data_IF_652822834561
#
_entry.id   IF_652822834561
#
_cell.length_a   1.000
_cell.length_b   1.000
_cell.length_c   1.000
_cell.angle_alpha   90.00
_cell.angle_beta   90.00
_cell.angle_gamma   90.00
#
_symmetry.space_group_name_H-M   'P 1'
#
loop_
_entity.id
_entity.type
_entity.pdbx_description
1 polymer ?
#
# COMPACT_ATOMS: atom_id res chain seq x y z
N UNK A 1 12.08 -26.24 -3.03
CA UNK A 1 12.98 -24.83 -3.08
C UNK A 1 12.20 -23.68 -3.61
N UNK A 2 11.32 -24.17 -4.38
CA UNK A 2 10.54 -22.28 -4.18
C UNK A 2 9.40 -21.63 -2.93
N UNK A 3 8.81 -22.69 -2.04
CA UNK A 3 9.11 -22.27 -0.73
C UNK A 3 9.60 -21.54 0.01
N UNK A 4 10.90 -22.26 -0.14
CA UNK A 4 12.32 -21.70 0.62
C UNK A 4 12.30 -20.31 -0.21
N UNK A 5 12.79 -19.99 -1.14
CA UNK A 5 13.29 -18.67 -2.06
C UNK A 5 11.77 -17.78 -1.55
N UNK A 6 10.71 -18.11 -1.74
CA UNK A 6 9.63 -17.40 -1.19
C UNK A 6 9.47 -16.64 0.14
N UNK A 7 9.93 -17.87 0.93
CA UNK A 7 10.10 -17.21 2.69
C UNK A 7 11.84 -16.60 2.45
N UNK A 8 12.67 -16.82 1.74
CA UNK A 8 14.15 -16.24 2.19
C UNK A 8 13.69 -14.63 1.60
N UNK A 9 13.00 -14.82 0.61
CA UNK A 9 12.64 -13.30 -0.27
C UNK A 9 11.65 -12.23 1.18
N UNK A 10 11.39 -12.97 1.94
CA UNK A 10 9.85 -12.46 2.63
C UNK A 10 10.90 -12.30 4.20
N UNK A 11 11.99 -12.26 3.96
CA UNK A 11 13.04 -12.35 5.20
C UNK A 11 13.69 -11.03 5.22
N UNK A 12 14.35 -11.13 4.06
CA UNK A 12 15.23 -9.66 3.32
C UNK A 12 14.66 -7.95 4.19
N UNK A 13 13.44 -8.16 4.25
CA UNK A 13 13.05 -6.28 5.16
C UNK A 13 13.54 -6.76 6.40
N UNK A 14 14.02 -7.65 7.06
CA UNK A 14 14.30 -7.66 8.24
C UNK A 14 15.88 -7.53 8.41
N UNK A 15 16.60 -7.15 7.31
CA UNK A 15 17.84 -7.03 7.13
C UNK A 15 18.35 -6.29 6.20
N UNK A 16 17.79 -5.26 5.46
CA UNK A 16 17.63 -4.47 5.03
C UNK A 16 18.16 -2.97 5.57
N UNK A 17 19.17 -2.32 5.46
CA UNK A 17 19.79 -1.29 5.97
C UNK A 17 18.34 0.10 5.44
N UNK A 18 18.15 0.37 6.35
CA UNK A 18 17.34 1.56 6.90
C UNK A 18 17.67 2.53 5.45
N UNK A 19 19.10 2.85 4.86
CA UNK A 19 18.87 3.64 3.62
C UNK A 19 19.20 3.31 2.12
N UNK A 20 18.67 2.14 2.34
CA UNK A 20 18.47 0.87 1.40
C UNK A 20 16.23 1.29 0.84
N UNK A 21 15.95 1.31 1.80
CA UNK A 21 14.63 1.05 1.70
C UNK A 21 13.77 2.27 2.10
N UNK A 22 14.71 3.37 2.32
CA UNK A 22 13.89 4.80 3.54
C UNK A 22 12.66 5.27 2.40
N UNK A 23 12.49 5.55 1.46
CA UNK A 23 11.15 6.12 0.87
C UNK A 23 9.94 4.94 1.25
N UNK A 24 9.89 3.92 1.34
CA UNK A 24 9.22 2.81 1.82
C UNK A 24 8.73 3.31 2.77
N UNK A 25 10.10 2.60 4.00
CA UNK A 25 9.95 2.99 5.19
C UNK A 25 9.29 4.29 5.59
N UNK A 26 9.97 5.44 4.65
CA UNK A 26 8.97 7.15 5.72
C UNK A 26 7.44 6.90 5.35
N UNK A 27 6.81 6.10 4.04
CA UNK A 27 5.76 6.06 3.66
C UNK A 27 4.76 5.41 4.71
N UNK A 28 5.30 3.93 5.15
CA UNK A 28 5.03 3.05 6.10
C UNK A 28 4.94 3.62 7.50
N UNK A 29 5.92 5.10 7.73
CA UNK A 29 6.08 5.38 9.38
C UNK A 29 4.87 6.16 9.10
N UNK A 30 4.39 7.03 8.27
CA UNK A 30 2.96 8.20 8.25
C UNK A 30 2.01 6.98 8.08
N UNK A 31 1.54 6.06 8.99
CA UNK A 31 0.50 5.08 9.24
C UNK A 31 -0.03 6.16 10.21
N UNK A 32 0.25 6.44 11.07
CA UNK A 32 -0.57 7.53 11.84
C UNK A 32 -1.13 8.71 11.35
N UNK A 33 -1.70 9.22 10.11
CA UNK A 33 -2.18 10.27 9.69
C UNK A 33 -3.53 9.68 9.81
N UNK A 34 -4.33 9.82 10.89
CA UNK A 34 -5.47 9.24 11.15
C UNK A 34 -6.90 10.14 10.53
N UNK A 35 -6.68 11.25 9.85
CA UNK A 35 -7.40 12.07 8.79
C UNK A 35 -7.03 11.71 7.36
N UNK A 36 -5.68 11.36 7.02
CA UNK A 36 -5.58 10.52 5.83
C UNK A 36 -6.59 9.37 5.25
N UNK A 37 -6.01 7.99 6.78
CA UNK A 37 -6.79 7.27 6.52
C UNK A 37 -8.56 7.09 6.27
N UNK A 38 -8.77 8.05 8.05
CA UNK A 38 -10.57 8.59 7.34
C UNK A 38 -11.03 8.36 6.13
N UNK A 39 -10.28 9.72 5.70
CA UNK A 39 -10.88 10.14 4.00
C UNK A 39 -10.66 9.12 3.08
N UNK A 40 -9.34 8.10 3.41
CA UNK A 40 -9.66 7.16 2.20
C UNK A 40 -10.79 6.28 2.40
N UNK A 41 -11.45 5.66 3.68
CA UNK A 41 -11.94 4.94 4.20
C UNK A 41 -13.20 4.98 3.62
N UNK A 42 -13.82 6.54 3.48
CA UNK A 42 -15.06 7.26 3.09
C UNK A 42 -14.82 7.12 0.68
N UNK A 43 -13.36 7.47 0.87
CA UNK A 43 -13.91 7.21 -0.96
C UNK A 43 -13.98 5.45 -0.84
N UNK A 44 -13.54 4.65 -0.37
CA UNK A 44 -13.46 3.06 -0.75
C UNK A 44 -14.96 2.93 -0.70
N UNK A 45 -15.74 3.20 0.74
CA UNK A 45 -16.75 2.65 0.95
C UNK A 45 -17.60 3.59 -0.43
N UNK A 46 -17.57 4.35 -0.85
CA UNK A 46 -17.82 4.68 -2.38
C UNK A 46 -17.82 3.98 -3.30
N UNK A 47 -16.37 3.56 -3.25
CA UNK A 47 -16.07 2.94 -4.40
C UNK A 47 -16.46 0.75 -4.37
N UNK A 48 -16.54 0.69 -3.50
CA UNK A 48 -17.27 -0.96 -3.12
C UNK A 48 -18.55 -0.82 -3.21
N UNK A 49 -19.72 0.52 -2.45
CA UNK A 49 -20.75 0.46 -3.13
C UNK A 49 -21.44 0.52 -4.18
N UNK A 50 -20.54 1.46 -4.70
CA UNK A 50 -21.02 1.75 -6.83
C UNK A 50 -20.35 0.87 -7.44
N UNK A 51 -19.43 0.66 -7.61
CA UNK A 51 -18.65 -0.12 -8.73
C UNK A 51 -18.62 -1.77 -8.03
N UNK A 52 -18.11 -1.93 -6.73
CA UNK A 52 -18.40 -3.39 -6.56
C UNK A 52 -20.16 -3.89 -6.11
N UNK A 53 -20.93 -2.92 -6.38
CA UNK A 53 -22.53 -3.06 -6.10
C UNK A 53 -22.98 -4.12 -5.11
N UNK A 54 -22.16 -3.85 -3.77
CA UNK A 54 -22.13 -3.91 -1.95
C UNK A 54 -23.64 -3.32 -2.11
N UNK A 55 -24.36 -3.95 -1.13
CA UNK A 55 -25.30 -2.77 -0.25
C UNK A 55 -24.03 -1.93 0.58
N UNK A 56 -24.82 -0.66 1.02
CA UNK A 56 -24.66 -0.16 2.34
C UNK A 56 -23.91 -0.58 3.00
N UNK A 57 -24.84 -1.39 4.12
CA UNK A 57 -24.19 -1.94 5.41
C UNK A 57 -22.97 -2.95 5.02
N UNK A 58 -23.31 -3.71 3.72
CA UNK A 58 -21.75 -5.00 3.34
C UNK A 58 -20.68 -3.94 2.83
N UNK A 59 -21.19 -2.61 2.08
CA UNK A 59 -19.60 -1.87 2.02
C UNK A 59 -18.82 -1.44 3.23
N UNK A 60 -19.37 -1.19 3.82
CA UNK A 60 -19.01 -0.62 5.50
C UNK A 60 -18.02 -1.96 5.99
N UNK A 61 -18.59 -2.99 5.80
CA UNK A 61 -17.91 -4.04 6.46
C UNK A 61 -16.28 -4.57 5.49
N UNK A 62 -16.92 -4.80 4.56
CA UNK A 62 -15.74 -5.08 3.77
C UNK A 62 -14.58 -3.81 3.31
N UNK A 63 -14.84 -2.48 3.38
CA UNK A 63 -13.55 -1.74 3.76
C UNK A 63 -13.11 -1.87 4.66
N UNK A 64 -13.90 -1.95 5.92
CA UNK A 64 -13.38 -2.39 7.37
C UNK A 64 -12.07 -3.51 7.44
N UNK A 65 -12.88 -4.65 6.61
CA UNK A 65 -11.79 -5.94 6.96
C UNK A 65 -10.53 -5.81 5.22
N UNK A 66 -10.97 -4.69 4.79
CA UNK A 66 -9.75 -4.98 3.47
C UNK A 66 -8.69 -4.26 3.92
N UNK A 67 -9.59 -3.29 4.80
CA UNK A 67 -8.04 -2.43 4.88
C UNK A 67 -7.35 -3.04 6.26
N UNK A 68 -8.26 -3.80 7.18
CA UNK A 68 -7.29 -4.14 8.27
C UNK A 68 -6.50 -5.18 7.87
N UNK A 69 -7.00 -6.08 6.51
CA UNK A 69 -5.69 -6.93 5.38
C UNK A 69 -4.99 -5.89 5.36
N UNK A 70 -5.06 -5.01 4.56
CA UNK A 70 -4.14 -4.29 3.88
C UNK A 70 -3.05 -3.89 4.80
N UNK A 71 -3.71 -3.02 6.37
CA UNK A 71 -2.61 -2.61 6.96
C UNK A 71 -1.86 -3.68 7.88
N UNK A 72 -2.04 -5.05 8.05
CA UNK A 72 -1.56 -6.30 8.52
C UNK A 72 -0.32 -6.88 7.35
N UNK A 73 -0.82 -6.95 6.25
CA UNK A 73 0.19 -7.63 5.04
C UNK A 73 0.65 -6.38 4.57
N UNK A 74 0.70 -5.13 4.72
CA UNK A 74 1.15 -3.77 3.94
C UNK A 74 2.63 -3.91 4.75
N UNK A 75 2.56 -4.35 6.19
CA UNK A 75 3.33 -4.14 6.83
C UNK A 75 4.61 -4.74 6.52
N UNK A 76 4.48 -5.51 5.71
CA UNK A 76 5.63 -6.90 5.32
C UNK A 76 5.73 -6.30 3.80
N UNK A 77 4.68 -6.05 2.85
CA UNK A 77 4.67 -5.94 1.46
C UNK A 77 5.36 -4.54 1.19
N UNK A 78 5.10 -3.64 1.63
CA UNK A 78 5.52 -2.36 1.48
C UNK A 78 6.81 -1.93 1.25
N UNK A 79 7.79 -2.52 2.67
CA UNK A 79 8.92 -2.99 2.74
C UNK A 79 9.80 -3.34 1.18
N UNK A 80 9.24 -4.63 1.16
CA UNK A 80 9.41 -5.12 0.35
C UNK A 80 9.50 -4.72 -1.31
N UNK A 81 8.18 -3.55 -1.26
CA UNK A 81 8.49 -3.24 -2.19
C UNK A 81 9.07 -2.04 -2.72
N UNK A 82 10.03 -1.42 -1.83
CA UNK A 82 10.68 -0.81 -1.28
C UNK A 82 12.32 -1.54 -1.70
N UNK A 83 13.05 -2.89 -1.94
CA UNK A 83 13.37 -3.52 -2.25
C UNK A 83 13.73 -3.65 -4.20
N UNK A 84 12.24 -3.98 -4.12
CA UNK A 84 12.41 -4.20 -5.54
C UNK A 84 12.35 -2.82 -6.51
N UNK A 85 11.87 -1.76 -5.89
CA UNK A 85 12.29 -0.59 -6.51
C UNK A 85 13.83 -0.21 -6.22
N UNK A 86 14.33 -0.40 -5.52
CA UNK A 86 16.05 -0.51 -5.94
C UNK A 86 16.55 -1.17 -6.66
N UNK A 87 16.55 -2.36 -6.39
CA UNK A 87 16.76 -3.43 -7.77
C UNK A 87 16.37 -3.03 -9.29
N UNK A 88 14.81 -2.26 -9.48
CA UNK A 88 14.91 -2.08 -10.80
C UNK A 88 15.51 -0.73 -10.70
N UNK A 89 15.88 0.13 -10.20
CA UNK A 89 16.65 1.30 -10.82
C UNK A 89 18.12 1.04 -10.51
N UNK A 90 18.87 0.42 -9.65
CA UNK A 90 20.29 0.27 -9.55
C UNK A 90 21.26 0.30 -11.15
N UNK A 91 20.31 -0.02 -11.93
CA UNK A 91 21.14 0.02 -13.45
C UNK A 91 21.18 1.47 -13.58
N UNK A 92 20.29 2.59 -13.18
CA UNK A 92 20.64 3.93 -13.26
C UNK A 92 21.73 4.91 -12.30
N UNK A 93 22.11 3.59 -11.69
CA UNK A 93 23.41 4.62 -10.49
C UNK A 93 23.26 5.26 -10.03
N UNK A 94 21.66 5.68 -9.49
CA UNK A 94 21.04 6.39 -8.69
C UNK A 94 20.75 6.46 -7.50
N UNK A 95 20.99 6.70 -6.11
CA UNK A 95 21.27 6.70 -5.16
C UNK A 95 19.33 6.67 -4.52
N UNK A 96 18.82 5.91 -3.12
CA UNK A 96 17.88 5.81 -2.77
C UNK A 96 16.93 7.29 -2.19
N UNK A 97 17.87 8.91 -2.56
CA UNK A 97 17.00 9.46 -1.95
C UNK A 97 17.14 10.68 -3.24
N UNK A 98 17.08 9.74 -4.39
CA UNK A 98 16.96 10.17 -6.03
C UNK A 98 15.51 10.70 -6.27
N UNK A 99 15.07 11.47 -6.76
CA UNK A 99 13.45 11.51 -7.20
C UNK A 99 12.51 10.54 -7.54
N UNK A 100 13.60 9.74 -8.64
CA UNK A 100 13.26 8.44 -9.30
C UNK A 100 12.46 7.64 -8.08
N UNK A 101 13.31 7.56 -7.24
CA UNK A 101 13.35 6.46 -6.27
C UNK A 101 12.18 6.30 -5.23
N UNK A 102 11.56 7.65 -4.48
CA UNK A 102 10.56 8.05 -4.33
C UNK A 102 8.95 7.90 -5.34
N UNK A 103 9.02 7.92 -6.50
CA UNK A 103 8.08 8.28 -7.43
C UNK A 103 7.52 6.28 -7.59
N UNK A 104 8.63 5.76 -8.20
CA UNK A 104 8.63 4.36 -7.88
C UNK A 104 8.41 3.94 -7.03
N UNK A 105 8.83 3.69 -5.56
CA UNK A 105 8.48 3.12 -4.16
C UNK A 105 6.66 4.11 -4.28
N UNK A 106 6.21 5.04 -4.50
CA UNK A 106 4.75 6.08 -4.44
C UNK A 106 4.32 4.40 -5.02
N UNK A 107 4.21 4.72 -6.61
CA UNK A 107 3.40 3.93 -7.26
C UNK A 107 3.13 2.18 -6.53
N UNK A 108 4.25 1.72 -6.43
CA UNK A 108 4.41 0.51 -5.89
C UNK A 108 3.32 0.66 -4.49
N UNK A 109 4.08 1.50 -3.89
CA UNK A 109 3.07 1.04 -2.49
C UNK A 109 1.67 1.44 -2.75
N UNK A 110 1.43 2.17 -3.38
CA UNK A 110 -0.42 2.35 -3.84
C UNK A 110 -0.99 0.93 -4.90
N UNK A 111 0.01 0.51 -5.67
CA UNK A 111 -0.06 -0.95 -6.13
C UNK A 111 -0.17 -1.69 -5.25
N UNK A 112 0.11 -2.03 -3.79
CA UNK A 112 0.54 -2.83 -3.19
C UNK A 112 -0.62 -2.96 -1.88
N UNK A 113 -1.15 -1.63 -1.66
CA UNK A 113 -2.35 -1.58 -0.98
C UNK A 113 -3.68 -2.07 -1.82
N UNK A 114 -3.52 -1.40 -3.20
CA UNK A 114 -5.06 -2.03 -4.00
C UNK A 114 -4.91 -3.49 -4.34
N UNK A 115 -3.85 -4.17 -4.71
CA UNK A 115 -3.66 -5.38 -4.57
C UNK A 115 -4.02 -6.12 -3.76
N UNK A 116 -4.00 -5.97 -2.29
CA UNK A 116 -3.81 -6.53 -1.58
C UNK A 116 -5.81 -6.23 -0.62
N UNK A 117 -5.89 -5.04 -1.08
CA UNK A 117 -7.33 -5.00 -0.99
C UNK A 117 -8.60 -5.32 -1.71
N UNK A 118 -7.84 -5.66 -3.01
CA UNK A 118 -8.94 -5.93 -4.60
C UNK A 118 -8.94 -7.62 -4.10
N UNK A 119 -7.51 -8.28 -3.67
CA UNK A 119 -7.95 -9.60 -3.48
C UNK A 119 -8.26 -10.00 -2.17
N UNK A 120 -8.34 -9.05 -1.05
CA UNK A 120 -9.32 -9.24 -0.22
C UNK A 120 -10.72 -9.27 -0.48
N UNK A 121 -11.01 -8.56 -0.95
CA UNK A 121 -12.53 -8.45 -1.55
C UNK A 121 -13.46 -9.43 -2.34
N UNK A 122 -12.20 -9.91 -3.31
CA UNK A 122 -12.41 -10.94 -4.28
C UNK A 122 -12.22 -12.65 -3.59
N UNK A 123 -11.29 -12.59 -2.19
CA UNK A 123 -11.23 -14.09 -1.51
C UNK A 123 -12.44 -14.38 -0.72
N UNK A 124 -12.28 -13.14 0.18
CA UNK A 124 -13.03 -13.19 1.42
C UNK A 124 -14.85 -12.73 1.15
N UNK A 125 -14.76 -11.61 0.23
CA UNK A 125 -16.63 -11.28 -0.17
C UNK A 125 -16.94 -12.06 -1.25
N UNK A 126 -16.02 -12.59 -2.27
CA UNK A 126 -16.46 -13.20 -3.49
C UNK A 126 -16.81 -11.95 -4.49
N UNK A 127 -16.28 -10.60 -4.56
CA UNK A 127 -16.40 -9.58 -5.38
C UNK A 127 -15.18 -9.26 -6.63
N UNK A 128 -15.64 -8.46 -7.37
CA UNK A 128 -14.87 -8.16 -8.72
C UNK A 128 -13.86 -7.37 -8.78
N UNK A 129 -12.27 -7.72 -7.80
CA UNK A 129 -11.49 -6.57 -7.97
C UNK A 129 -11.63 -6.01 -9.10
N UNK A 130 -11.49 -6.51 -10.68
CA UNK A 130 -11.31 -5.49 -11.98
C UNK A 130 -12.08 -4.55 -12.09
N UNK A 131 -13.59 -4.54 -11.32
CA UNK A 131 -14.42 -3.66 -10.97
C UNK A 131 -13.82 -2.20 -10.50
N UNK A 132 -12.83 -3.18 -9.31
CA UNK A 132 -12.75 -1.40 -8.26
C UNK A 132 -11.77 -0.80 -8.51
N UNK A 133 -10.70 -1.60 -9.14
CA UNK A 133 -9.14 -1.48 -9.08
C UNK A 133 -8.58 -0.17 -9.37
N UNK A 134 -9.10 0.30 -10.42
CA UNK A 134 -8.90 1.61 -10.86
C UNK A 134 -9.29 2.67 -9.85
N UNK A 135 -10.46 2.56 -8.66
CA UNK A 135 -10.80 3.39 -7.77
C UNK A 135 -10.05 3.24 -6.74
N UNK A 136 -9.42 1.65 -6.35
CA UNK A 136 -8.71 1.02 -5.24
C UNK A 136 -7.30 2.12 -5.40
N UNK A 137 -6.60 1.96 -6.49
CA UNK A 137 -5.74 2.30 -7.18
C UNK A 137 -5.46 4.02 -6.55
N UNK A 138 -6.79 4.96 -7.36
CA UNK A 138 -6.51 6.50 -7.28
C UNK A 138 -6.69 6.87 -5.67
N UNK A 139 -7.44 5.82 -4.80
CA UNK A 139 -7.82 5.90 -3.05
C UNK A 139 -6.67 5.88 -2.54
N UNK A 140 -5.76 4.56 -3.17
CA UNK A 140 -4.60 4.29 -2.39
C UNK A 140 -3.98 5.45 -2.67
N UNK A 141 -3.18 5.60 -3.84
CA UNK A 141 -2.16 6.71 -4.60
C UNK A 141 -2.67 8.04 -4.34
N UNK A 142 -3.62 8.52 -3.93
CA UNK A 142 -3.95 9.88 -3.28
C UNK A 142 -3.81 10.08 -1.47
N UNK A 143 -3.72 8.72 -0.88
CA UNK A 143 -3.72 8.62 0.52
C UNK A 143 -2.10 8.28 0.89
N UNK A 144 -1.32 7.52 0.06
CA UNK A 144 -0.28 7.67 -0.09
C UNK A 144 0.69 8.89 -0.40
N UNK A 145 0.07 9.65 -0.95
CA UNK A 145 0.39 10.76 -1.61
C UNK A 145 0.18 11.81 -0.24
N UNK A 146 -0.35 11.95 0.10
CA UNK A 146 -1.24 12.86 1.25
C UNK A 146 -0.36 12.27 2.48
N UNK A 147 0.14 10.94 2.51
CA UNK A 147 1.34 10.61 4.18
C UNK A 147 2.10 11.16 3.61
N UNK A 148 3.05 11.54 2.96
CA UNK A 148 4.26 12.11 2.23
C UNK A 148 4.47 13.52 2.45
N UNK A 149 3.00 14.13 2.46
CA UNK A 149 2.72 15.42 2.99
C UNK A 149 2.42 15.56 4.13
N UNK A 150 2.42 15.20 4.91
CA UNK A 150 2.03 15.30 6.07
C UNK A 150 3.46 15.53 6.81
N UNK A 151 3.89 16.49 7.49
CA UNK A 151 5.08 17.07 8.30
C UNK A 151 5.45 16.16 9.64
N UNK A 152 6.19 15.29 9.47
CA UNK A 152 6.81 15.06 11.11
C UNK A 152 6.21 15.74 12.53
N UNK A 153 5.89 16.94 12.31
CA UNK A 153 5.89 17.88 13.36
C UNK A 153 4.84 17.80 13.85
N UNK A 154 3.75 16.98 13.68
CA UNK A 154 2.73 17.08 13.83
C UNK A 154 2.05 15.81 14.76
N UNK A 155 3.10 15.09 14.84
CA UNK A 155 3.17 13.61 15.83
C UNK A 155 3.78 14.25 17.24
N UNK A 156 4.34 15.46 17.62
CA UNK A 156 4.99 15.58 18.91
C UNK A 156 3.72 16.27 19.73
#
# INVERSE_FOLDING_TARGET
MKRLLVLLFLSVPLIASANVVWPSLYILSQVYCWYVIGLGLVVEFFAVRFFGKASWGKSAIVVGVMNAVSALVGWVLIPISGILTEILLLPFGQGTFHLSHWIVDYVFVALVNTCIEGLAMKWIFKYSFKRVFWWLFAANAVSVALSVLVPFSDLY
#
